data_IF_277519397954
#
_entry.id   IF_277519397954
#
_cell.length_a   1.000
_cell.length_b   1.000
_cell.length_c   1.000
_cell.angle_alpha   90.00
_cell.angle_beta   90.00
_cell.angle_gamma   90.00
#
_symmetry.space_group_name_H-M   'P 1'
#
loop_
_entity.id
_entity.type
_entity.pdbx_description
1 polymer ?
#
# COMPACT_ATOMS: atom_id res chain seq x y z
N UNK A 1 26.64 12.50 36.01
CA UNK A 1 26.26 12.78 34.53
C UNK A 1 26.80 14.31 34.59
N UNK A 2 27.66 14.00 33.63
CA UNK A 2 28.28 14.96 33.41
C UNK A 2 27.43 16.72 32.39
N UNK A 3 27.31 17.72 33.28
CA UNK A 3 26.97 18.86 32.41
C UNK A 3 26.99 19.06 30.67
N UNK A 4 28.19 18.38 30.22
CA UNK A 4 28.21 18.55 28.66
C UNK A 4 26.93 17.34 28.12
N UNK A 5 26.80 16.28 28.92
CA UNK A 5 25.89 14.89 28.24
C UNK A 5 24.86 15.60 28.41
N UNK A 6 24.28 16.55 29.32
CA UNK A 6 23.04 16.90 29.35
C UNK A 6 22.80 17.95 28.60
N UNK A 7 23.66 18.65 28.44
CA UNK A 7 23.47 19.99 27.35
C UNK A 7 23.57 19.04 25.48
N UNK A 8 23.98 18.21 25.60
CA UNK A 8 24.40 17.81 24.35
C UNK A 8 22.86 17.04 24.13
N UNK A 9 22.33 16.13 25.25
CA UNK A 9 20.70 15.59 25.14
C UNK A 9 20.12 16.85 24.96
N UNK A 10 19.67 18.01 25.54
CA UNK A 10 19.17 19.37 25.12
C UNK A 10 19.13 19.73 23.40
N UNK A 11 20.11 20.16 23.39
CA UNK A 11 20.52 20.35 22.25
C UNK A 11 19.58 18.99 20.93
N UNK A 12 19.79 18.03 21.05
CA UNK A 12 19.27 16.47 20.33
C UNK A 12 17.91 17.05 20.53
N UNK A 13 17.48 17.09 22.15
CA UNK A 13 15.42 17.43 21.83
C UNK A 13 15.08 18.82 21.28
N UNK A 14 15.83 19.87 21.57
CA UNK A 14 15.49 21.06 20.37
C UNK A 14 15.82 21.40 19.45
N UNK A 15 16.69 20.50 18.76
CA UNK A 15 16.24 20.35 16.90
C UNK A 15 15.72 18.88 16.42
N UNK A 16 15.24 18.29 17.48
CA UNK A 16 13.99 17.05 17.14
C UNK A 16 12.89 17.77 16.82
N UNK A 17 12.27 19.04 16.16
CA UNK A 17 10.99 19.53 16.13
C UNK A 17 11.37 19.59 14.63
N UNK A 18 11.91 18.47 13.65
CA UNK A 18 11.46 17.82 12.69
C UNK A 18 10.28 17.39 12.36
N UNK A 19 9.55 18.73 12.00
CA UNK A 19 8.36 18.33 11.15
C UNK A 19 7.52 16.93 10.72
N UNK A 20 7.23 16.19 11.97
CA UNK A 20 6.34 15.23 11.88
C UNK A 20 4.80 15.43 10.17
N UNK A 21 5.40 15.42 9.32
CA UNK A 21 4.26 15.17 7.92
C UNK A 21 4.14 13.87 8.16
N UNK A 22 2.63 13.79 8.65
CA UNK A 22 1.80 12.12 8.21
C UNK A 22 2.84 11.45 7.18
N UNK A 23 3.22 10.53 7.54
CA UNK A 23 3.49 9.24 6.09
C UNK A 23 2.11 9.03 5.98
N UNK A 24 1.98 8.88 4.95
CA UNK A 24 0.81 7.70 4.27
C UNK A 24 1.28 5.82 4.72
N UNK A 25 0.28 5.01 4.89
CA UNK A 25 0.58 3.87 4.86
C UNK A 25 1.55 3.14 4.15
N UNK A 26 2.47 2.54 4.62
CA UNK A 26 3.37 1.65 3.59
C UNK A 26 3.11 0.12 3.79
N UNK A 27 3.57 -0.62 2.78
CA UNK A 27 3.69 -1.93 2.56
C UNK A 27 4.73 -2.17 2.30
N UNK A 28 4.91 -4.10 2.39
CA UNK A 28 6.11 -4.74 1.93
C UNK A 28 5.59 -5.49 0.40
N UNK A 29 4.93 -5.76 0.40
CA UNK A 29 4.46 -6.95 -0.71
C UNK A 29 3.92 -5.65 -1.77
N UNK A 30 4.16 -5.83 -3.12
CA UNK A 30 4.16 -4.97 -4.18
C UNK A 30 2.88 -5.13 -4.96
N UNK A 31 1.84 -6.20 -4.49
CA UNK A 31 0.70 -5.94 -5.26
C UNK A 31 -0.21 -5.16 -3.94
N UNK A 32 0.05 -5.08 -2.60
CA UNK A 32 -0.90 -4.26 -1.64
C UNK A 32 -0.22 -2.88 -2.28
N UNK A 33 0.80 -2.40 -2.44
CA UNK A 33 1.22 -1.03 -2.87
C UNK A 33 -0.32 -0.75 -4.39
N UNK A 34 0.11 -2.03 -5.38
CA UNK A 34 -0.64 -1.56 -6.86
C UNK A 34 -1.89 -1.34 -5.96
N UNK A 35 -2.92 -2.17 -4.90
CA UNK A 35 -4.22 -2.20 -4.67
C UNK A 35 -4.68 -0.71 -4.44
N UNK A 36 -3.66 -0.38 -3.49
CA UNK A 36 -3.58 1.08 -2.35
C UNK A 36 -3.58 1.81 -3.86
N UNK A 37 -2.36 2.18 -4.21
CA UNK A 37 -1.75 3.20 -4.95
C UNK A 37 -2.34 3.55 -6.28
N UNK A 38 -2.38 2.45 -7.18
CA UNK A 38 -3.04 2.24 -8.59
C UNK A 38 -3.99 1.66 -8.99
N UNK A 39 -4.87 1.96 -8.67
CA UNK A 39 -6.43 0.89 -8.80
C UNK A 39 -6.18 0.38 -10.15
N UNK A 40 -5.76 1.27 -11.14
CA UNK A 40 -5.88 1.10 -13.06
C UNK A 40 -5.06 0.08 -13.53
N UNK A 41 -3.47 0.19 -13.16
CA UNK A 41 -2.87 -0.95 -12.79
C UNK A 41 -2.82 -2.20 -12.26
N UNK A 42 -3.76 -1.90 -11.02
CA UNK A 42 -4.07 -2.97 -10.17
C UNK A 42 -5.26 -3.94 -10.95
N UNK A 43 -5.99 -3.54 -12.10
CA UNK A 43 -7.01 -3.93 -13.04
C UNK A 43 -6.57 -5.05 -14.29
N UNK A 44 -5.43 -4.74 -14.50
CA UNK A 44 -4.82 -5.71 -15.48
C UNK A 44 -4.45 -7.07 -15.22
N UNK A 45 -5.16 -7.27 -14.11
CA UNK A 45 -5.57 -8.80 -13.47
C UNK A 45 -5.70 -9.92 -14.39
N UNK A 46 -5.60 -11.15 -14.45
CA UNK A 46 -6.33 -12.11 -15.41
C UNK A 46 -7.29 -13.12 -14.65
N UNK A 47 -8.82 -12.75 -14.52
CA UNK A 47 -10.00 -12.82 -14.05
C UNK A 47 -10.97 -12.27 -13.80
N UNK A 48 -11.98 -12.45 -13.39
CA UNK A 48 -13.34 -11.81 -13.43
C UNK A 48 -13.65 -10.70 -11.92
N UNK A 49 -12.89 -11.64 -10.79
CA UNK A 49 -12.99 -10.82 -9.90
C UNK A 49 -11.54 -11.39 -9.29
N UNK A 50 -10.98 -10.21 -8.09
CA UNK A 50 -9.66 -10.27 -7.84
C UNK A 50 -10.21 -9.66 -6.26
N UNK A 51 -9.82 -10.53 -5.15
CA UNK A 51 -9.80 -10.72 -3.81
C UNK A 51 -8.49 -10.23 -2.89
N UNK A 52 -8.05 -9.32 -2.34
CA UNK A 52 -6.93 -9.46 -1.53
C UNK A 52 -7.32 -8.91 -0.11
N UNK A 53 -6.65 -9.80 1.08
CA UNK A 53 -6.65 -8.81 2.24
C UNK A 53 -4.56 -9.37 2.50
N UNK A 54 -4.46 -8.25 3.41
CA UNK A 54 -3.00 -8.03 3.80
C UNK A 54 -3.07 -7.43 5.11
N UNK A 55 -2.13 -8.30 6.22
CA UNK A 55 -1.96 -7.64 7.20
C UNK A 55 -0.50 -7.55 7.73
N UNK A 56 -0.14 -6.07 7.98
CA UNK A 56 1.44 -5.78 8.36
C UNK A 56 1.38 -5.57 10.01
N UNK A 57 2.77 -5.66 10.21
CA UNK A 57 2.77 -5.07 11.63
C UNK A 57 4.28 -4.34 11.37
N UNK A 58 4.74 -3.15 11.89
CA UNK A 58 5.80 -2.95 11.69
C UNK A 58 6.16 -2.33 13.64
N UNK A 59 7.65 -2.30 13.79
CA UNK A 59 8.33 -1.92 14.69
C UNK A 59 7.81 -2.58 16.71
N UNK A 60 7.50 -3.49 16.43
CA UNK A 60 6.74 -4.44 17.71
C UNK A 60 8.09 -4.22 18.30
N UNK A 61 9.32 -3.88 17.87
CA UNK A 61 10.48 -4.54 18.90
C UNK A 61 10.87 -2.86 19.34
N UNK A 62 9.93 -1.59 19.21
CA UNK A 62 10.83 0.11 19.37
C UNK A 62 9.82 0.63 20.38
N UNK A 63 8.34 -0.11 19.74
CA UNK A 63 7.41 0.83 20.90
C UNK A 63 5.81 -0.07 20.56
N UNK A 64 5.21 0.40 20.64
CA UNK A 64 3.69 0.30 20.49
C UNK A 64 3.82 -0.13 18.82
N UNK A 65 3.18 -1.32 18.30
CA UNK A 65 3.25 -1.42 17.21
C UNK A 65 2.65 -0.45 16.13
N UNK A 66 3.01 -0.39 15.06
CA UNK A 66 2.16 0.01 14.01
C UNK A 66 1.38 -1.14 13.23
N UNK A 67 0.17 -1.63 12.94
CA UNK A 67 -0.66 -2.39 12.70
C UNK A 67 -1.26 -1.26 11.24
N UNK A 68 -1.09 -1.97 9.96
CA UNK A 68 -1.74 -2.12 8.91
C UNK A 68 -3.02 -3.50 8.26
N UNK A 69 -4.03 -3.12 8.17
CA UNK A 69 -4.92 -4.32 7.71
C UNK A 69 -5.84 -4.14 6.09
N UNK A 70 -6.00 -4.46 5.00
CA UNK A 70 -6.41 -4.17 4.03
C UNK A 70 -7.23 -5.52 3.57
N UNK A 71 -8.48 -5.06 3.29
CA UNK A 71 -9.47 -5.26 2.20
C UNK A 71 -9.43 -4.84 0.84
N UNK A 72 -9.14 -5.72 -0.23
CA UNK A 72 -9.27 -4.99 -1.44
C UNK A 72 -10.19 -6.03 -2.62
N UNK A 73 -11.41 -5.85 -3.47
CA UNK A 73 -12.00 -6.55 -3.69
C UNK A 73 -12.25 -5.51 -5.49
N UNK A 74 -12.16 -6.43 -6.47
CA UNK A 74 -12.19 -5.86 -7.75
C UNK A 74 -13.32 -6.75 -8.47
N UNK A 75 -13.96 -6.18 -9.56
CA UNK A 75 -14.85 -6.92 -10.21
C UNK A 75 -14.81 -6.66 -11.58
N UNK A 76 -14.40 -7.33 -13.05
CA UNK A 76 -14.71 -7.05 -13.88
C UNK A 76 -15.79 -7.02 -14.35
N UNK A 77 -16.67 -6.80 -15.49
CA UNK A 77 -18.18 -6.48 -16.47
C UNK A 77 -17.87 -6.68 -17.71
N UNK A 78 -18.21 -7.39 -18.41
CA UNK A 78 -17.52 -7.38 -19.74
C UNK A 78 -18.58 -7.21 -20.29
N UNK A 79 -18.66 -6.08 -21.81
CA UNK A 79 -19.53 -5.57 -22.44
C UNK A 79 -19.61 -6.08 -23.21
N UNK A 80 -20.30 -5.89 -24.29
CA UNK A 80 -20.89 -7.12 -25.98
C UNK A 80 -19.77 -6.47 -26.61
N UNK A 81 -18.72 -5.30 -26.76
CA UNK A 81 -17.65 -4.81 -27.15
C UNK A 81 -16.05 -5.57 -26.18
N UNK A 82 -15.88 -6.93 -26.78
CA UNK A 82 -14.77 -7.84 -25.92
C UNK A 82 -13.47 -6.79 -26.06
N UNK A 83 -13.21 -5.44 -26.58
CA UNK A 83 -12.17 -4.28 -26.56
C UNK A 83 -12.33 -3.61 -24.77
N UNK A 84 -13.91 -3.53 -24.69
CA UNK A 84 -13.60 -2.60 -23.50
C UNK A 84 -14.35 -3.81 -22.23
N UNK A 85 -13.47 -3.86 -21.27
CA UNK A 85 -14.31 -3.95 -20.07
C UNK A 85 -14.26 -3.40 -18.57
N UNK A 86 -15.54 -3.35 -18.10
CA UNK A 86 -15.41 -1.95 -17.04
C UNK A 86 -15.26 -2.80 -15.81
N UNK A 87 -14.95 -2.02 -15.07
CA UNK A 87 -14.74 -2.96 -13.46
C UNK A 87 -15.11 -1.67 -12.26
N UNK A 88 -15.38 -2.33 -11.21
CA UNK A 88 -15.80 -1.84 -10.30
C UNK A 88 -15.22 -2.47 -8.80
N UNK A 89 -14.74 -1.65 -7.42
CA UNK A 89 -14.73 -2.57 -6.42
C UNK A 89 -14.23 -1.53 -5.56
N UNK A 90 -13.76 -2.52 -4.29
CA UNK A 90 -13.80 -1.55 -2.98
C UNK A 90 -12.21 -1.94 -2.24
N UNK A 91 -12.15 -0.94 -1.82
CA UNK A 91 -10.40 -1.19 -0.72
C UNK A 91 -10.80 -0.49 0.43
N UNK A 92 -10.66 -1.11 1.48
CA UNK A 92 -10.65 -0.75 2.70
C UNK A 92 -9.07 -1.11 3.88
N UNK A 93 -8.64 0.08 4.20
CA UNK A 93 -7.45 0.05 4.38
C UNK A 93 -8.13 0.64 6.22
N UNK A 94 -6.95 -0.65 7.42
CA UNK A 94 -7.21 0.37 8.79
C UNK A 94 -5.63 0.44 9.26
N UNK A 95 -5.16 1.53 9.23
CA UNK A 95 -3.97 1.51 10.09
C UNK A 95 -3.98 2.29 11.56
N UNK A 96 -3.68 1.69 12.47
CA UNK A 96 -3.03 2.04 13.75
C UNK A 96 -1.67 1.97 14.18
N UNK A 97 -1.26 3.10 14.39
CA UNK A 97 -0.29 4.01 14.82
C UNK A 97 -0.12 4.69 16.20
N UNK A 98 1.20 4.37 16.68
CA UNK A 98 1.33 5.19 17.92
C UNK A 98 0.99 4.82 19.22
N UNK A 99 1.17 5.37 20.72
CA UNK A 99 0.91 5.45 21.33
C UNK A 99 -0.59 5.29 22.61
N UNK A 100 -0.93 6.99 20.83
CA UNK A 100 -2.01 7.53 21.38
C UNK A 100 -3.22 6.58 20.63
N UNK A 101 -2.93 5.50 20.17
CA UNK A 101 -3.45 4.57 19.23
C UNK A 101 -4.38 5.21 17.96
N UNK A 102 -3.82 6.28 17.62
CA UNK A 102 -4.26 7.04 15.85
C UNK A 102 -4.72 5.99 14.92
N UNK A 103 -5.95 5.85 14.79
CA UNK A 103 -6.79 4.83 13.80
C UNK A 103 -7.08 5.58 12.26
N UNK A 104 -6.82 5.03 11.73
CA UNK A 104 -7.61 6.02 10.01
C UNK A 104 -7.87 4.60 9.23
N UNK A 105 -9.10 4.79 9.57
CA UNK A 105 -9.73 3.85 7.98
C UNK A 105 -10.73 4.72 7.05
N UNK A 106 -9.65 3.90 6.06
CA UNK A 106 -9.73 4.44 4.81
C UNK A 106 -11.44 3.68 3.90
N UNK A 107 -12.12 3.97 3.75
CA UNK A 107 -13.48 3.29 2.94
C UNK A 107 -13.47 3.84 1.35
N UNK A 108 -13.11 3.06 0.32
CA UNK A 108 -12.97 3.73 -0.40
C UNK A 108 -13.41 2.88 -2.01
N UNK A 109 -14.35 2.94 -2.80
CA UNK A 109 -14.95 2.59 -3.72
C UNK A 109 -14.18 2.98 -4.98
N UNK A 110 -13.82 2.28 -6.09
CA UNK A 110 -13.49 2.60 -7.14
C UNK A 110 -14.32 1.77 -8.56
N UNK A 111 -14.58 2.84 -9.34
CA UNK A 111 -14.78 2.34 -11.25
C UNK A 111 -14.02 2.62 -11.68
N UNK A 112 -14.16 2.18 -13.08
CA UNK A 112 -13.21 2.40 -13.96
C UNK A 112 -13.37 0.98 -15.20
N UNK A 113 -12.59 1.83 -16.19
CA UNK A 113 -12.72 0.31 -17.61
C UNK A 113 -11.34 0.48 -18.21
N UNK A 114 -11.17 -1.17 -18.76
CA UNK A 114 -9.98 -1.42 -19.06
C UNK A 114 -10.11 -1.36 -21.13
N UNK A 115 -9.39 -0.69 -22.20
CA UNK A 115 -9.70 -0.87 -23.13
C UNK A 115 -7.92 -1.43 -23.79
N UNK A 116 -8.16 -2.51 -24.94
CA UNK A 116 -7.15 -3.36 -25.34
C UNK A 116 -7.34 -2.74 -27.01
N UNK A 117 -6.36 -2.68 -26.88
CA UNK A 117 -6.19 -2.32 -28.29
C UNK A 117 -4.93 -2.94 -29.36
N UNK A 118 -5.07 -3.76 -29.79
CA UNK A 118 -3.94 -5.23 -30.46
C UNK A 118 -2.87 -5.06 -29.29
N UNK A 119 -1.74 -5.08 -29.02
CA UNK A 119 -1.06 -5.85 -27.82
C UNK A 119 -1.12 -4.94 -26.92
N UNK A 120 -1.76 -2.95 -27.24
CA UNK A 120 -1.66 -2.15 -26.09
C UNK A 120 -3.38 -2.75 -24.99
N UNK A 121 -2.93 -2.44 -23.86
CA UNK A 121 -3.74 -2.23 -22.90
C UNK A 121 -3.89 -1.15 -22.17
N UNK A 122 -4.91 -0.38 -22.27
CA UNK A 122 -5.38 0.70 -21.00
C UNK A 122 -6.19 1.17 -20.34
N UNK A 123 -5.99 1.36 -18.92
CA UNK A 123 -7.11 1.17 -17.56
C UNK A 123 -7.09 2.71 -17.59
N UNK A 124 -8.02 3.00 -16.77
CA UNK A 124 -8.77 4.68 -16.18
C UNK A 124 -9.53 4.16 -15.05
N UNK A 125 -8.84 4.89 -13.79
CA UNK A 125 -9.81 4.42 -12.58
C UNK A 125 -10.03 5.92 -11.88
N UNK A 126 -11.38 5.98 -11.23
CA UNK A 126 -11.79 6.82 -10.37
C UNK A 126 -12.31 6.05 -9.15
N UNK A 127 -11.30 6.40 -7.62
CA UNK A 127 -11.34 6.12 -6.71
C UNK A 127 -11.83 7.33 -5.58
N UNK A 128 -12.92 6.84 -4.73
CA UNK A 128 -13.58 7.56 -4.10
C UNK A 128 -13.82 7.18 -2.80
N UNK A 129 -13.90 7.65 -1.26
CA UNK A 129 -14.43 7.29 -0.34
C UNK A 129 -14.17 8.23 0.58
N UNK A 130 -14.96 7.40 1.69
CA UNK A 130 -14.18 8.66 3.31
C UNK A 130 -12.99 8.03 3.68
N UNK A 131 -12.32 9.04 4.55
CA UNK A 131 -11.23 8.55 5.67
C UNK A 131 -11.70 9.35 6.30
N UNK A 132 -11.95 8.02 7.47
CA UNK A 132 -11.92 8.61 9.03
C UNK A 132 -10.63 8.57 9.90
N UNK A 133 -10.41 9.46 10.97
CA UNK A 133 -9.06 9.37 11.57
C UNK A 133 -9.84 9.64 12.94
N UNK A 134 -9.24 8.50 14.33
CA UNK A 134 -9.31 8.84 15.20
C UNK A 134 -8.91 8.49 16.50
N UNK A 135 -8.76 9.45 17.63
CA UNK A 135 -7.66 9.43 18.39
C UNK A 135 -8.12 8.52 19.61
N UNK A 136 -7.82 7.79 20.68
CA UNK A 136 -8.08 7.33 21.93
C UNK A 136 -8.06 8.30 22.81
N UNK A 137 -8.74 8.38 23.52
CA UNK A 137 -8.71 9.55 24.30
C UNK A 137 -8.26 9.06 25.87
N UNK A 138 -7.80 7.90 25.58
CA UNK A 138 -7.93 7.51 27.32
C UNK A 138 -6.04 7.16 27.59
N UNK A 139 -5.11 7.45 26.60
CA UNK A 139 -3.95 7.53 26.66
C UNK A 139 -3.18 8.59 26.18
N UNK A 140 -4.31 9.30 25.58
CA UNK A 140 -3.05 11.12 25.03
C UNK A 140 -2.81 11.95 26.11
N UNK A 141 -1.04 11.82 26.47
CA UNK A 141 -0.51 12.55 27.42
C UNK A 141 0.11 13.87 26.45
N UNK A 142 -0.11 14.82 26.77
CA UNK A 142 0.35 16.22 26.02
C UNK A 142 1.91 16.34 26.73
N UNK A 143 2.63 17.19 26.40
CA UNK A 143 4.12 17.76 26.96
C UNK A 143 3.83 18.44 27.80
N UNK A 144 2.23 19.20 28.09
CA UNK A 144 2.44 20.42 29.28
C UNK A 144 2.05 19.65 30.22
N UNK A 145 1.66 17.98 29.91
CA UNK A 145 1.15 17.27 31.36
C UNK A 145 2.64 16.68 31.99
N UNK A 146 4.03 17.06 31.62
CA UNK A 146 4.91 16.23 31.97
C UNK A 146 4.96 16.90 33.56
N UNK A 147 4.83 16.56 34.88
CA UNK A 147 5.24 16.99 35.90
C UNK A 147 6.72 16.96 35.94
N UNK A 148 7.71 17.79 36.07
CA UNK A 148 9.10 17.79 35.98
C UNK A 148 9.65 17.31 37.83
N UNK A 149 8.41 17.27 38.95
CA UNK A 149 8.75 16.96 39.78
C UNK A 149 8.54 15.59 40.11
N UNK A 150 7.63 15.02 39.63
CA UNK A 150 7.33 13.36 39.94
C UNK A 150 8.10 13.11 38.72
N UNK A 151 8.36 13.31 37.62
CA UNK A 151 8.90 12.95 36.70
C UNK A 151 8.13 12.17 35.52
N UNK A 152 7.01 12.07 35.60
CA UNK A 152 6.00 11.44 34.69
C UNK A 152 4.97 12.16 34.46
N UNK A 153 3.74 12.18 33.59
CA UNK A 153 2.65 13.06 33.60
C UNK A 153 1.44 12.41 34.26
N UNK A 154 0.90 13.41 34.36
CA UNK A 154 -0.07 14.24 35.15
C UNK A 154 -1.28 14.73 34.51
N UNK A 155 -2.05 13.84 34.27
CA UNK A 155 -3.53 14.17 33.75
C UNK A 155 -4.25 15.65 33.63
N UNK A 156 -4.06 15.57 35.36
CA UNK A 156 -4.63 17.19 35.26
C UNK A 156 -4.06 18.38 35.50
N UNK A 157 -2.93 18.03 34.45
CA UNK A 157 -2.30 19.20 34.13
C UNK A 157 -2.91 19.57 33.34
N UNK A 158 -2.61 21.10 32.41
CA UNK A 158 -3.35 21.98 31.47
C UNK A 158 -2.56 20.98 30.12
N UNK A 159 -3.12 20.44 29.22
CA UNK A 159 -1.95 19.71 28.06
C UNK A 159 -1.37 20.85 27.02
N UNK A 160 -1.66 22.02 27.18
CA UNK A 160 -1.21 23.11 26.28
C UNK A 160 -1.54 23.01 25.16
N UNK A 161 -2.38 22.48 24.43
CA UNK A 161 -3.01 22.30 23.39
C UNK A 161 -4.37 21.53 23.43
N UNK A 162 -5.13 22.49 22.89
CA UNK A 162 -6.79 22.38 22.49
C UNK A 162 -7.11 21.55 21.33
N UNK A 163 -7.33 20.06 21.61
CA UNK A 163 -7.86 19.34 20.65
C UNK A 163 -9.66 19.48 20.40
N UNK A 164 -9.79 20.08 19.18
CA UNK A 164 -11.40 20.46 18.81
C UNK A 164 -12.16 19.38 18.88
N UNK A 165 -11.39 18.06 18.44
CA UNK A 165 -12.08 16.79 18.74
C UNK A 165 -11.40 15.59 18.46
N UNK A 166 -11.42 14.61 18.78
CA UNK A 166 -10.54 13.36 19.07
C UNK A 166 -11.22 12.31 17.67
N UNK A 167 -12.03 12.72 17.02
CA UNK A 167 -12.42 12.00 15.59
C UNK A 167 -13.01 12.92 14.41
N UNK A 168 -12.38 12.54 13.35
CA UNK A 168 -12.55 13.52 12.11
C UNK A 168 -12.63 12.77 10.46
N UNK A 169 -13.95 13.25 9.75
CA UNK A 169 -13.23 12.47 8.48
C UNK A 169 -14.11 13.15 7.55
N UNK A 170 -13.19 12.71 6.60
CA UNK A 170 -13.51 13.48 4.97
C UNK A 170 -13.36 13.11 3.93
N UNK A 171 -14.09 13.28 2.98
CA UNK A 171 -13.98 13.02 1.25
C UNK A 171 -12.72 12.74 0.86
N UNK A 172 -12.46 11.72 0.65
CA UNK A 172 -11.12 11.72 -0.50
C UNK A 172 -11.87 11.13 -2.37
N UNK A 173 -10.93 11.80 -3.08
CA UNK A 173 -11.16 11.65 -4.41
C UNK A 173 -9.75 11.30 -5.36
N UNK A 174 -9.23 9.97 -5.25
CA UNK A 174 -8.02 9.79 -6.49
C UNK A 174 -8.44 9.43 -7.69
N UNK A 175 -7.69 9.86 -9.19
CA UNK A 175 -7.46 9.23 -9.72
C UNK A 175 -6.51 8.70 -10.31
N UNK A 176 -6.34 7.35 -11.03
CA UNK A 176 -5.25 6.61 -11.98
C UNK A 176 -5.83 6.09 -13.09
N UNK A 177 -4.32 6.26 -14.12
CA UNK A 177 -4.11 5.80 -15.44
C UNK A 177 -3.31 4.41 -15.37
N UNK A 178 -3.29 3.61 -16.50
CA UNK A 178 -2.24 2.48 -16.29
C UNK A 178 -2.27 2.63 -18.07
N UNK A 179 -1.22 1.69 -18.43
CA UNK A 179 -0.84 1.23 -19.77
C UNK A 179 -0.12 -0.01 -19.34
N UNK A 180 -0.03 -0.78 -20.40
CA UNK A 180 0.43 -2.08 -20.31
C UNK A 180 0.62 -2.58 -22.24
N UNK A 181 1.74 -2.93 -22.38
CA UNK A 181 2.10 -3.26 -23.61
C UNK A 181 2.70 -4.92 -23.91
N UNK A 182 2.66 -5.26 -24.61
CA UNK A 182 3.49 -6.75 -24.98
C UNK A 182 4.01 -6.43 -25.95
N UNK A 183 5.12 -6.18 -26.29
CA UNK A 183 5.98 -5.98 -27.09
C UNK A 183 6.28 -7.30 -27.77
N UNK A 184 6.70 -8.14 -27.24
CA UNK A 184 7.19 -9.79 -28.16
C UNK A 184 6.80 -10.54 -26.50
N UNK A 185 6.98 -12.14 -27.18
CA UNK A 185 6.78 -13.03 -26.90
C UNK A 185 7.47 -13.32 -25.62
N UNK A 186 9.04 -11.99 -25.07
CA UNK A 186 9.72 -12.50 -24.04
C UNK A 186 9.79 -11.14 -22.90
N UNK A 187 8.79 -10.07 -23.82
CA UNK A 187 8.58 -8.64 -22.58
C UNK A 187 7.16 -8.20 -23.13
N UNK A 188 6.81 -8.00 -21.79
CA UNK A 188 5.94 -7.06 -21.58
C UNK A 188 6.29 -6.18 -20.51
N UNK A 189 5.54 -4.89 -20.84
CA UNK A 189 5.90 -3.76 -20.69
C UNK A 189 4.88 -2.75 -19.92
N UNK A 190 5.01 -1.85 -18.56
CA UNK A 190 3.82 -1.20 -18.57
C UNK A 190 4.42 -0.04 -17.13
N UNK A 191 3.10 1.09 -17.50
CA UNK A 191 3.78 2.05 -16.66
C UNK A 191 2.16 2.70 -16.27
N UNK A 192 2.32 3.17 -14.92
CA UNK A 192 0.93 4.04 -14.44
C UNK A 192 0.93 5.30 -13.93
N UNK A 193 0.19 6.15 -14.14
CA UNK A 193 0.10 7.30 -13.11
C UNK A 193 -0.88 7.24 -12.21
N UNK A 194 -0.91 8.01 -11.11
CA UNK A 194 -1.40 7.80 -10.11
C UNK A 194 -1.63 9.79 -9.37
N UNK A 195 -2.91 10.37 -9.06
CA UNK A 195 -3.36 11.36 -8.94
C UNK A 195 -4.05 11.24 -7.25
N UNK A 196 -4.01 11.45 -6.19
CA UNK A 196 -4.03 11.28 -4.82
C UNK A 196 -4.49 12.28 -4.41
N UNK A 197 -5.50 12.67 -3.34
CA UNK A 197 -6.28 13.83 -2.78
C UNK A 197 -6.51 15.15 -3.20
N UNK A 198 -6.84 14.66 -4.52
CA UNK A 198 -7.31 15.75 -5.42
C UNK A 198 -8.32 17.10 -4.67
N UNK A 199 -8.87 16.22 -3.44
CA UNK A 199 -10.09 17.74 -3.42
C UNK A 199 -9.08 18.39 -2.02
N UNK A 200 -8.10 17.95 -1.31
CA UNK A 200 -6.87 18.73 -0.58
C UNK A 200 -8.03 19.02 0.45
N UNK A 201 -8.60 18.12 1.04
CA UNK A 201 -9.70 18.50 2.04
C UNK A 201 -9.28 18.15 3.65
N UNK A 202 -9.57 18.77 3.90
CA UNK A 202 -9.03 19.50 5.95
C UNK A 202 -9.27 18.30 6.55
N UNK A 203 -7.88 18.15 6.90
CA UNK A 203 -7.65 16.95 7.87
C UNK A 203 -6.92 17.20 9.17
N UNK A 204 -7.14 18.05 10.38
CA UNK A 204 -6.49 18.44 11.20
C UNK A 204 -7.43 18.28 12.48
N UNK A 205 -7.04 17.95 13.50
CA UNK A 205 -7.55 17.46 15.26
C UNK A 205 -7.79 19.27 15.84
N UNK A 206 -6.80 19.76 15.03
CA UNK A 206 -6.26 21.16 15.75
C UNK A 206 -7.37 22.29 15.44
N UNK A 207 -7.40 23.58 15.49
CA UNK A 207 -7.81 24.64 15.17
C UNK A 207 -7.75 25.24 13.59
N UNK A 208 -6.77 24.35 13.84
CA UNK A 208 -5.45 25.34 12.38
C UNK A 208 -5.99 24.64 10.77
N UNK A 209 -6.13 25.23 10.47
CA UNK A 209 -6.35 24.40 8.53
C UNK A 209 -4.87 24.01 7.93
N UNK A 210 -5.48 22.57 8.02
CA UNK A 210 -4.72 22.07 7.44
C UNK A 210 -4.96 20.56 6.42
N UNK A 211 -5.04 21.24 5.12
CA UNK A 211 -5.58 20.32 4.28
C UNK A 211 -4.28 19.56 3.43
N UNK A 212 -4.68 18.09 3.14
CA UNK A 212 -4.08 17.15 2.84
C UNK A 212 -3.70 17.46 1.54
N UNK A 213 -2.40 17.86 1.19
CA UNK A 213 -1.48 18.01 -0.16
C UNK A 213 -1.88 16.69 -1.21
N UNK A 214 -2.05 17.21 -2.25
CA UNK A 214 -2.45 16.62 -3.24
C UNK A 214 -0.94 15.86 -3.70
N UNK A 215 -1.15 14.56 -3.87
CA UNK A 215 0.16 13.34 -4.05
C UNK A 215 -0.12 12.76 -5.55
N UNK A 216 1.17 12.24 -6.13
CA UNK A 216 1.11 12.45 -7.58
C UNK A 216 2.21 10.88 -7.54
N UNK A 217 1.83 10.04 -8.04
CA UNK A 217 2.54 8.81 -8.15
C UNK A 217 2.95 7.85 -9.72
N UNK A 218 4.24 7.98 -9.91
CA UNK A 218 4.21 6.97 -11.08
C UNK A 218 5.21 5.80 -11.09
N UNK A 219 4.65 4.97 -12.25
CA UNK A 219 4.84 3.18 -11.77
C UNK A 219 5.36 2.84 -13.06
N UNK A 220 6.51 2.35 -13.08
CA UNK A 220 6.88 1.37 -13.82
C UNK A 220 7.40 0.31 -13.87
N UNK A 221 6.40 -0.76 -15.10
CA UNK A 221 6.90 -2.23 -14.38
C UNK A 221 6.97 -2.84 -15.73
N UNK A 222 7.50 -4.14 -15.75
CA UNK A 222 7.42 -5.16 -16.82
C UNK A 222 7.52 -6.49 -16.33
N UNK A 223 7.38 -7.40 -17.56
CA UNK A 223 7.38 -8.93 -17.35
C UNK A 223 8.62 -9.70 -18.22
N UNK A 224 9.55 -9.92 -18.02
CA UNK A 224 11.09 -10.54 -18.70
C UNK A 224 10.26 -12.18 -18.87
N UNK A 225 9.95 -12.50 -19.74
CA UNK A 225 9.88 -14.66 -19.88
C UNK A 225 11.36 -14.73 -20.16
N UNK A 226 12.17 -15.30 -18.97
CA UNK A 226 13.44 -16.23 -19.35
C UNK A 226 13.53 -17.61 -20.18
N UNK A 227 11.67 -17.73 -19.99
CA UNK A 227 11.68 -18.86 -20.29
C UNK A 227 10.22 -19.86 -20.11
N UNK A 228 9.75 -20.55 -20.50
CA UNK A 228 8.04 -21.05 -20.34
C UNK A 228 7.77 -21.34 -18.77
N UNK A 229 8.85 -21.51 -17.73
CA UNK A 229 8.56 -21.65 -16.73
C UNK A 229 9.10 -20.06 -15.78
N UNK A 230 9.99 -19.50 -16.12
CA UNK A 230 10.67 -18.72 -15.34
C UNK A 230 10.50 -17.02 -15.78
N UNK A 231 10.22 -16.43 -15.08
CA UNK A 231 9.55 -15.05 -15.59
C UNK A 231 10.59 -14.05 -14.35
N UNK A 232 10.82 -12.94 -14.55
CA UNK A 232 11.77 -12.05 -13.96
C UNK A 232 10.78 -10.21 -14.21
N UNK A 233 10.21 -9.98 -12.71
CA UNK A 233 9.08 -9.02 -13.01
C UNK A 233 9.64 -7.79 -12.65
N UNK A 234 10.37 -6.54 -12.83
CA UNK A 234 10.94 -5.47 -12.37
C UNK A 234 9.82 -4.30 -12.00
N UNK A 235 9.88 -3.40 -11.19
CA UNK A 235 9.46 -2.76 -10.18
C UNK A 235 9.57 -1.60 -10.36
N UNK A 236 9.32 -0.32 -10.65
CA UNK A 236 10.01 0.85 -10.09
C UNK A 236 8.06 2.12 -9.60
N UNK A 237 7.82 2.38 -8.52
CA UNK A 237 7.02 2.76 -8.06
C UNK A 237 7.92 4.36 -7.35
N UNK A 238 7.25 5.33 -7.89
CA UNK A 238 7.91 6.75 -6.92
C UNK A 238 6.42 7.61 -6.89
N UNK A 239 6.41 8.19 -5.64
CA UNK A 239 5.29 8.48 -4.88
C UNK A 239 5.73 10.11 -4.39
N UNK A 240 5.24 11.24 -5.04
CA UNK A 240 5.63 12.48 -4.32
C UNK A 240 4.14 13.01 -3.58
N UNK A 241 4.08 13.64 -2.59
CA UNK A 241 3.36 14.77 -2.01
C UNK A 241 4.38 15.61 -1.14
N UNK A 242 3.93 17.15 -2.10
CA UNK A 242 4.82 18.23 -0.95
C UNK A 242 6.22 18.06 -1.22
N UNK A 243 6.26 17.85 1.06
CA UNK A 243 7.61 17.32 1.62
C UNK A 243 7.83 16.19 1.62
N UNK A 244 6.93 15.13 1.26
CA UNK A 244 7.30 13.78 1.25
C UNK A 244 7.51 13.03 -0.06
N UNK A 245 8.31 12.00 0.24
CA UNK A 245 8.16 10.87 -1.19
C UNK A 245 8.87 9.62 -0.86
N UNK A 246 8.04 8.65 -1.55
CA UNK A 246 8.34 7.36 -1.60
C UNK A 246 8.82 6.51 -2.82
N UNK A 247 10.47 5.66 -3.00
CA UNK A 247 10.76 5.65 -3.92
C UNK A 247 10.60 4.05 -3.51
N UNK A 248 10.05 2.60 -4.28
CA UNK A 248 9.87 1.50 -4.32
C UNK A 248 10.33 0.85 -5.54
N UNK A 249 11.91 -0.05 -5.74
CA UNK A 249 11.99 -0.08 -6.93
C UNK A 249 12.59 -1.88 -6.58
N UNK A 250 12.67 -2.84 -7.42
CA UNK A 250 12.81 -4.13 -7.09
C UNK A 250 13.08 -4.73 -7.84
N UNK A 251 12.89 -6.31 -7.87
CA UNK A 251 12.48 -7.45 -8.80
C UNK A 251 12.09 -8.47 -8.18
N UNK A 252 10.75 -9.61 -8.81
CA UNK A 252 10.57 -10.12 -8.44
C UNK A 252 10.69 -11.98 -9.69
N UNK A 253 11.14 -12.92 -9.31
CA UNK A 253 11.34 -14.32 -9.85
C UNK A 253 10.29 -14.61 -9.65
N UNK A 254 9.17 -15.37 -10.43
CA UNK A 254 8.55 -16.86 -10.34
C UNK A 254 9.03 -17.87 -11.13
N UNK A 255 8.74 -18.87 -10.66
CA UNK A 255 9.12 -20.02 -11.39
C UNK A 255 7.72 -21.06 -11.40
N UNK A 256 7.50 -21.52 -12.75
CA UNK A 256 6.27 -22.00 -12.47
C UNK A 256 6.46 -23.79 -12.47
N UNK A 257 6.21 -24.68 -11.69
CA UNK A 257 5.85 -25.87 -11.17
C UNK A 257 5.29 -26.74 -12.05
N UNK A 258 5.66 -28.36 -12.30
CA UNK A 258 4.61 -29.10 -13.37
C UNK A 258 3.52 -29.56 -12.23
N UNK A 259 2.22 -28.90 -12.57
CA UNK A 259 1.32 -29.27 -12.07
C UNK A 259 0.75 -30.83 -12.12
N UNK A 260 1.74 -31.58 -12.87
CA UNK A 260 1.44 -33.11 -12.53
C UNK A 260 2.43 -33.95 -11.11
N UNK A 261 3.47 -32.65 -10.44
CA UNK A 261 4.19 -33.30 -9.58
C UNK A 261 4.13 -32.72 -8.20
N UNK A 262 3.41 -31.44 -8.65
CA UNK A 262 3.53 -30.19 -7.39
C UNK A 262 2.32 -29.83 -7.18
N UNK A 263 1.88 -29.79 -5.65
CA UNK A 263 0.45 -29.32 -5.37
C UNK A 263 0.75 -27.65 -5.91
N UNK A 264 1.65 -27.13 -5.60
CA UNK A 264 1.46 -25.47 -6.04
C UNK A 264 1.55 -25.31 -7.88
N UNK A 265 1.28 -24.30 -7.77
CA UNK A 265 1.24 -24.09 -9.40
C UNK A 265 2.45 -23.38 -9.65
N UNK A 266 2.85 -22.21 -8.48
CA UNK A 266 4.20 -21.66 -9.10
C UNK A 266 5.00 -21.18 -7.99
N UNK A 267 5.77 -20.59 -7.51
CA UNK A 267 6.66 -20.15 -6.37
C UNK A 267 7.04 -18.57 -6.39
N UNK A 268 7.26 -17.67 -5.82
CA UNK A 268 7.89 -16.29 -6.00
C UNK A 268 8.59 -16.14 -4.58
N UNK A 269 9.71 -15.28 -5.44
CA UNK A 269 10.82 -14.37 -5.11
C UNK A 269 11.11 -13.35 -5.22
N UNK A 270 10.58 -11.88 -4.53
CA UNK A 270 11.45 -11.02 -4.34
C UNK A 270 12.39 -10.11 -3.95
N UNK A 271 12.70 -9.24 -4.61
CA UNK A 271 13.89 -8.05 -3.16
C UNK A 271 13.21 -6.86 -3.87
N UNK A 272 13.22 -5.72 -3.16
CA UNK A 272 13.08 -4.76 -2.97
C UNK A 272 14.12 -3.83 -2.59
N UNK A 273 13.92 -2.32 -2.63
CA UNK A 273 13.94 -1.04 -1.67
C UNK A 273 13.17 -0.31 -1.42
N UNK A 274 12.91 0.07 -0.33
CA UNK A 274 12.36 1.59 -0.03
C UNK A 274 13.16 2.78 0.25
N UNK A 275 13.04 3.69 -0.36
CA UNK A 275 13.54 5.11 -0.18
C UNK A 275 13.01 6.47 0.26
N UNK A 276 13.28 7.07 1.47
CA UNK A 276 12.40 8.07 1.64
C UNK A 276 12.88 9.36 0.88
N UNK A 277 12.34 10.73 0.86
CA UNK A 277 13.20 11.92 0.66
C UNK A 277 13.94 11.95 1.88
N UNK A 278 15.51 12.59 1.45
CA UNK A 278 16.18 13.14 2.17
C UNK A 278 17.47 12.40 2.41
N UNK A 279 17.97 11.18 1.27
CA UNK A 279 19.15 10.12 1.56
C UNK A 279 19.51 8.99 2.04
N UNK A 280 18.42 8.91 2.86
CA UNK A 280 18.43 7.21 3.37
C UNK A 280 17.36 6.08 2.53
N UNK A 281 18.17 5.06 2.65
CA UNK A 281 17.58 3.81 2.47
C UNK A 281 16.55 3.58 3.47
N UNK A 282 15.23 3.80 3.15
CA UNK A 282 14.53 3.03 4.81
C UNK A 282 14.36 2.01 4.54
N UNK A 283 14.13 0.55 3.78
CA UNK A 283 13.91 -0.83 4.13
C UNK A 283 14.84 -0.85 2.85
N UNK A 284 15.32 -2.42 3.15
CA UNK A 284 15.41 -3.47 2.42
C UNK A 284 14.47 -4.58 2.36
N UNK A 285 13.35 -4.86 1.56
CA UNK A 285 12.40 -5.79 1.64
C UNK A 285 12.42 -7.04 0.96
N UNK A 286 12.20 -8.00 1.79
CA UNK A 286 12.89 -9.46 1.13
C UNK A 286 11.20 -10.06 1.39
N UNK A 287 10.68 -10.88 0.28
CA UNK A 287 9.36 -11.43 -0.08
C UNK A 287 9.47 -12.54 -0.67
N UNK A 288 8.33 -13.35 -0.60
CA UNK A 288 8.26 -14.41 -1.11
C UNK A 288 7.03 -14.59 -1.17
N UNK A 289 6.77 -16.58 -1.71
CA UNK A 289 5.29 -17.17 -1.86
C UNK A 289 4.75 -17.83 -2.91
N UNK A 290 3.77 -18.67 -2.97
CA UNK A 290 3.32 -19.42 -3.69
C UNK A 290 1.88 -19.24 -4.33
N UNK A 291 1.72 -19.73 -5.26
CA UNK A 291 0.44 -19.75 -6.24
C UNK A 291 -0.21 -21.36 -5.63
N UNK A 292 -1.14 -21.24 -6.30
CA UNK A 292 -2.23 -22.70 -5.79
C UNK A 292 -3.62 -22.20 -6.43
N UNK A 293 -3.76 -22.99 -7.54
CA UNK A 293 -5.42 -22.98 -8.31
C UNK A 293 -5.83 -20.83 -8.39
N UNK A 294 -6.45 -20.44 -7.71
CA UNK A 294 -6.60 -18.98 -8.03
C UNK A 294 -6.35 -18.41 -6.76
N UNK A 295 -5.56 -18.89 -5.95
CA UNK A 295 -4.49 -18.32 -4.51
C UNK A 295 -3.45 -17.92 -4.89
N UNK A 296 -3.23 -16.30 -4.28
CA UNK A 296 -1.78 -16.05 -4.37
C UNK A 296 -1.63 -15.81 -2.92
N UNK A 297 -0.74 -16.54 -1.83
CA UNK A 297 -0.42 -16.47 -0.83
C UNK A 297 1.25 -15.99 -0.51
N UNK A 298 1.32 -14.60 0.08
CA UNK A 298 2.62 -14.25 -0.06
C UNK A 298 3.09 -13.21 1.60
N UNK A 299 4.60 -13.91 1.68
CA UNK A 299 5.13 -12.96 2.88
C UNK A 299 6.13 -12.41 2.35
N UNK A 300 6.47 -10.76 3.09
CA UNK A 300 7.33 -10.16 3.19
C UNK A 300 8.11 -9.75 4.83
N UNK A 301 9.33 -9.45 4.37
CA UNK A 301 10.05 -8.69 5.95
C UNK A 301 10.57 -7.60 5.24
N UNK A 302 10.56 -6.53 6.15
CA UNK A 302 10.90 -5.44 6.04
C UNK A 302 12.83 -5.37 6.81
N UNK A 303 13.48 -5.09 6.26
CA UNK A 303 15.23 -5.35 7.08
C UNK A 303 15.15 -3.18 6.87
N UNK A 304 15.03 -2.99 8.59
CA UNK A 304 15.10 -1.16 8.34
C UNK A 304 16.30 -0.93 8.49
N UNK A 305 16.54 0.13 7.70
CA UNK A 305 18.10 0.94 7.14
C UNK A 305 18.30 1.75 7.20
N UNK A 306 17.09 2.58 8.24
CA UNK A 306 16.93 4.10 8.57
C UNK A 306 17.88 4.13 9.69
N UNK A 307 17.96 5.58 10.07
CA UNK A 307 18.50 6.09 10.70
C UNK A 307 18.03 5.69 12.34
N UNK A 308 17.21 4.62 12.14
CA UNK A 308 16.15 4.48 13.68
C UNK A 308 16.50 2.56 13.61
N UNK A 309 17.70 2.41 12.70
CA UNK A 309 18.30 0.92 12.85
C UNK A 309 18.73 0.52 14.61
N UNK A 310 19.62 1.67 15.17
CA UNK A 310 20.23 1.25 16.37
C UNK A 310 19.42 0.74 17.15
N UNK A 311 17.63 1.65 17.33
CA UNK A 311 16.57 1.30 18.25
C UNK A 311 15.69 0.22 17.68
N UNK A 312 15.99 -0.07 16.15
CA UNK A 312 15.05 -1.16 16.07
C UNK A 312 15.94 -2.24 16.03
N UNK A 313 17.01 -2.74 15.81
CA UNK A 313 18.44 -3.55 15.78
C UNK A 313 17.79 -4.25 13.93
N UNK A 314 17.66 -3.70 13.62
CA UNK A 314 17.29 -3.43 12.43
C UNK A 314 15.94 -4.57 11.71
N UNK A 315 14.87 -4.05 12.87
CA UNK A 315 13.64 -4.79 12.34
C UNK A 315 13.10 -4.33 12.20
N UNK A 316 12.26 -3.94 11.21
CA UNK A 316 11.44 -3.73 10.51
C UNK A 316 9.97 -3.58 10.48
N UNK A 317 9.15 -4.40 9.19
CA UNK A 317 8.17 -5.07 9.62
C UNK A 317 7.77 -6.71 9.02
N UNK A 318 6.88 -7.05 9.17
CA UNK A 318 6.46 -8.29 8.75
C UNK A 318 5.13 -8.18 7.85
N UNK A 319 4.74 -8.13 6.52
CA UNK A 319 3.54 -8.51 6.31
C UNK A 319 2.95 -9.59 5.39
N UNK A 320 1.39 -10.21 5.71
CA UNK A 320 1.42 -11.37 4.72
C UNK A 320 0.02 -11.18 4.16
N UNK A 321 0.16 -11.38 3.22
CA UNK A 321 -0.74 -10.83 2.06
C UNK A 321 -1.45 -12.40 1.21
N UNK A 322 -2.73 -12.69 0.89
CA UNK A 322 -4.07 -13.68 0.25
C UNK A 322 -4.26 -13.14 -1.04
N UNK A 323 -3.98 -13.52 -2.09
CA UNK A 323 -4.80 -12.85 -3.11
C UNK A 323 -5.58 -13.80 -3.72
N UNK A 324 -7.14 -13.74 -3.81
CA UNK A 324 -7.79 -14.64 -4.94
C UNK A 324 -8.29 -14.12 -6.16
N UNK A 325 -7.63 -14.96 -7.21
CA UNK A 325 -8.13 -14.34 -8.69
C UNK A 325 -9.13 -15.36 -9.17
N UNK A 326 -10.50 -15.11 -9.08
CA UNK A 326 -11.46 -15.93 -10.12
C UNK A 326 -11.20 -16.43 -11.26
N UNK A 327 -11.23 -17.22 -11.95
CA UNK A 327 -11.64 -17.72 -13.24
C UNK A 327 -12.12 -17.42 -14.18
N UNK A 328 -12.17 -16.51 -15.34
CA UNK A 328 -13.18 -16.56 -16.18
C UNK A 328 -14.11 -17.65 -16.51
N UNK A 329 -15.42 -18.03 -15.90
CA UNK A 329 -16.11 -18.98 -16.46
C UNK A 329 -16.57 -19.09 -17.67
N UNK A 330 -16.11 -19.81 -18.66
CA UNK A 330 -16.07 -20.27 -19.97
C UNK A 330 -17.57 -20.46 -19.82
N UNK A 331 -19.41 -19.92 -20.49
CA UNK A 331 -19.86 -20.39 -20.55
C UNK A 331 -19.95 -21.36 -21.24
N UNK A 332 -20.11 -23.02 -21.34
CA UNK A 332 -20.32 -23.91 -21.55
C UNK A 332 -21.31 -24.02 -22.86
N UNK A 333 -20.99 -23.84 -24.29
CA UNK A 333 -21.67 -24.20 -25.30
C UNK A 333 -22.32 -25.29 -25.03
N UNK A 334 -23.71 -24.92 -24.15
CA UNK A 334 -24.87 -25.93 -24.64
C UNK A 334 -24.72 -26.75 -26.23
N UNK A 335 -23.88 -27.89 -26.51
CA UNK A 335 -23.86 -27.82 -28.25
C UNK A 335 -25.62 -28.65 -27.82
N UNK A 336 -26.63 -28.33 -28.47
CA UNK A 336 -27.68 -29.16 -28.39
C UNK A 336 -27.79 -29.73 -29.75
N UNK A 337 -27.91 -31.04 -29.34
CA UNK A 337 -27.90 -32.43 -30.14
C UNK A 337 -28.88 -32.06 -31.48
N UNK A 338 -28.33 -31.81 -32.48
CA UNK A 338 -29.14 -31.50 -33.78
C UNK A 338 -29.73 -33.07 -33.79
N UNK A 339 -31.16 -33.11 -33.24
CA UNK A 339 -32.34 -34.69 -33.83
C UNK A 339 -32.23 -34.47 -34.84
N UNK A 340 -32.00 -35.41 -35.94
CA UNK A 340 -32.43 -35.69 -37.21
C UNK A 340 -33.43 -35.87 -37.10
N UNK A 341 -34.46 -35.65 -37.87
CA UNK A 341 -35.77 -35.74 -38.22
C UNK A 341 -35.52 -36.47 -39.96
#
# INVERSE_FOLDING_TARGET
MNFHQSVSLLIVCFFGSAFLYAQEEHFSNKESYLFQRNTAVASFFEGEWQASSAHRRQWASVTVPFITSTLYLNKKFHLSNRAVKLHAGLLYIQDQSGDAELTIDNFLAHVGGTYRYLQHQFSANTQFGIVSKQLSDGNLTMPGQFDRETGGFNINLPGGENLESTSLSFFDLNLSLGWQYRWNQKWQVGSGLTVRHLLQSEASFLEENNQIPMGVGVQLFATYFVNHKNRLKPILYDYRRKKSSETLFGVEWEHDLDQYKAFFDRFYLGAYSRQAIGSNTDALILGGGIEFNAFRLGAAYDINLSDLDLASENRGGIEIQLIYTGKIRSLKKIAIPCEHY
#
